data_IF_710835695915
#
_entry.id   IF_710835695915
#
_cell.length_a   1.000
_cell.length_b   1.000
_cell.length_c   1.000
_cell.angle_alpha   90.00
_cell.angle_beta   90.00
_cell.angle_gamma   90.00
#
_symmetry.space_group_name_H-M   'P 1'
#
loop_
_entity.id
_entity.type
_entity.pdbx_description
1 polymer ?
#
# COMPACT_ATOMS: atom_id res chain seq x y z
N UNK A 1 -36.20 6.82 -9.92
CA UNK A 1 -35.62 8.01 -9.64
C UNK A 1 -34.67 7.64 -8.04
N UNK A 2 -35.07 6.43 -7.73
CA UNK A 2 -34.29 6.72 -5.80
C UNK A 2 -33.44 5.45 -5.87
N UNK A 3 -33.31 4.32 -6.62
CA UNK A 3 -31.84 3.50 -6.40
C UNK A 3 -30.92 4.06 -7.08
N UNK A 4 -30.55 4.89 -7.83
CA UNK A 4 -29.15 5.17 -8.60
C UNK A 4 -28.55 6.41 -7.14
N UNK A 5 -29.23 6.47 -6.17
CA UNK A 5 -28.79 7.98 -5.00
C UNK A 5 -28.21 6.61 -3.65
N UNK A 6 -28.71 5.11 -3.89
CA UNK A 6 -28.62 4.54 -2.96
C UNK A 6 -26.73 4.13 -2.99
N UNK A 7 -26.64 3.81 -4.22
CA UNK A 7 -25.42 2.92 -4.37
C UNK A 7 -24.54 4.50 -4.45
N UNK A 8 -24.15 5.74 -4.66
CA UNK A 8 -23.39 6.58 -4.74
C UNK A 8 -23.17 7.22 -2.84
N UNK A 9 -24.19 6.82 -2.21
CA UNK A 9 -24.27 7.07 -0.79
C UNK A 9 -23.43 5.94 0.10
N UNK A 10 -23.11 5.25 -0.16
CA UNK A 10 -22.32 3.66 0.41
C UNK A 10 -20.32 4.12 0.09
N UNK A 11 -20.43 4.32 -0.59
CA UNK A 11 -18.88 4.77 -1.35
C UNK A 11 -18.52 5.88 -0.97
N UNK A 12 -19.35 6.99 -0.36
CA UNK A 12 -18.79 8.13 0.30
C UNK A 12 -18.51 7.98 1.85
N UNK A 13 -18.91 6.62 2.33
CA UNK A 13 -18.63 6.11 3.84
C UNK A 13 -17.30 6.05 3.98
N UNK A 14 -16.52 6.05 5.40
CA UNK A 14 -15.05 5.53 5.52
C UNK A 14 -15.20 4.03 6.29
N UNK A 15 -13.90 3.54 6.33
CA UNK A 15 -13.57 2.12 6.25
C UNK A 15 -14.76 1.73 7.52
N UNK A 16 -14.34 2.69 8.89
CA UNK A 16 -15.23 2.32 10.11
C UNK A 16 -16.61 1.93 9.81
N UNK A 17 -17.12 2.79 8.94
CA UNK A 17 -18.80 2.80 9.44
C UNK A 17 -19.18 1.94 7.93
N UNK A 18 -18.13 1.15 6.56
CA UNK A 18 -18.85 0.49 6.36
C UNK A 18 -18.79 -1.96 7.03
N UNK A 19 -17.36 -1.46 8.02
CA UNK A 19 -16.91 -2.51 8.28
C UNK A 19 -16.95 -2.52 9.62
N UNK A 20 -18.25 -2.01 10.43
CA UNK A 20 -17.75 -2.19 11.62
C UNK A 20 -17.70 -3.03 12.63
N UNK A 21 -18.52 -3.83 12.00
CA UNK A 21 -18.73 -5.52 12.97
C UNK A 21 -17.71 -5.80 13.05
N UNK A 22 -16.45 -5.66 11.80
CA UNK A 22 -15.17 -6.35 11.86
C UNK A 22 -14.39 -5.72 12.50
N UNK A 23 -14.29 -4.43 13.09
CA UNK A 23 -13.40 -3.40 13.84
C UNK A 23 -13.43 -3.17 15.26
N UNK A 24 -12.23 -3.29 15.86
CA UNK A 24 -11.96 -3.14 17.18
C UNK A 24 -13.05 -1.32 17.53
N UNK A 25 -13.64 -1.41 17.03
CA UNK A 25 -14.23 -0.11 17.70
C UNK A 25 -16.04 -0.79 18.25
N UNK A 26 -15.83 0.19 19.10
CA UNK A 26 -17.67 0.26 19.99
C UNK A 26 -18.06 1.32 19.63
N UNK A 27 -20.01 1.51 19.59
CA UNK A 27 -20.73 2.64 19.47
C UNK A 27 -20.31 3.64 20.20
N UNK A 28 -19.76 4.12 21.03
CA UNK A 28 -18.55 5.31 21.79
C UNK A 28 -17.66 5.93 20.91
N UNK A 29 -16.92 5.01 20.01
CA UNK A 29 -15.57 5.08 19.55
C UNK A 29 -16.41 6.46 19.10
N UNK A 30 -15.17 7.40 19.24
CA UNK A 30 -15.45 8.29 17.96
C UNK A 30 -14.60 8.43 16.57
N UNK A 31 -15.22 8.40 15.43
CA UNK A 31 -14.81 8.17 14.02
C UNK A 31 -14.05 9.31 13.74
N UNK A 32 -12.63 8.70 13.45
CA UNK A 32 -11.77 10.16 12.70
C UNK A 32 -12.06 9.43 11.03
N UNK A 33 -12.50 9.86 10.71
CA UNK A 33 -12.81 9.45 8.62
C UNK A 33 -12.53 10.92 7.88
N UNK A 34 -11.40 10.51 6.96
CA UNK A 34 -11.29 11.31 5.39
C UNK A 34 -12.30 10.76 4.24
N UNK A 35 -12.86 9.70 4.40
CA UNK A 35 -13.60 8.88 3.12
C UNK A 35 -12.67 7.69 3.03
N UNK A 36 -11.65 7.23 3.46
CA UNK A 36 -10.75 6.59 3.14
C UNK A 36 -11.94 4.96 2.47
N UNK A 37 -10.74 4.20 2.20
CA UNK A 37 -11.67 3.27 1.41
C UNK A 37 -12.59 3.21 -0.01
N UNK A 38 -13.11 1.95 -0.40
CA UNK A 38 -13.98 2.85 -1.51
C UNK A 38 -12.83 2.77 -2.72
N UNK A 39 -11.86 2.47 -2.54
CA UNK A 39 -10.44 2.39 -3.76
C UNK A 39 -11.30 1.56 -4.82
N UNK A 40 -11.19 1.90 -6.03
CA UNK A 40 -11.41 1.05 -7.29
C UNK A 40 -10.45 -0.42 -7.52
N UNK A 41 -11.39 -1.25 -7.55
CA UNK A 41 -10.80 -2.52 -8.61
C UNK A 41 -10.78 -2.87 -10.13
N UNK A 42 -10.07 -2.10 -10.52
CA UNK A 42 -10.08 -1.98 -12.02
C UNK A 42 -9.57 -3.16 -12.72
N UNK A 43 -10.64 -3.73 -12.90
CA UNK A 43 -10.01 -4.75 -14.45
C UNK A 43 -8.74 -4.08 -15.14
N UNK A 44 -8.41 -4.81 -15.56
CA UNK A 44 -6.41 -4.56 -16.44
C UNK A 44 -7.03 -5.73 -17.44
N UNK A 45 -7.26 -5.41 -18.92
CA UNK A 45 -7.55 -6.30 -20.25
C UNK A 45 -5.57 -6.54 -20.73
N UNK A 46 -5.35 -5.60 -20.54
CA UNK A 46 -3.65 -5.74 -21.23
C UNK A 46 -2.48 -6.80 -20.30
N UNK A 47 -2.80 -6.73 -18.93
CA UNK A 47 -2.22 -7.63 -18.22
C UNK A 47 -2.64 -8.81 -18.27
N UNK A 48 -4.46 -8.89 -18.37
CA UNK A 48 -5.16 -10.02 -18.57
C UNK A 48 -4.32 -10.95 -19.80
N UNK A 49 -4.46 -10.02 -20.87
CA UNK A 49 -3.59 -10.39 -22.05
C UNK A 49 -2.17 -11.11 -21.98
N UNK A 50 -1.00 -10.51 -21.11
CA UNK A 50 -0.13 -10.90 -21.26
C UNK A 50 0.19 -12.12 -20.41
N UNK A 51 -0.58 -12.40 -19.32
CA UNK A 51 -1.09 -13.27 -18.43
C UNK A 51 -1.78 -14.66 -19.52
N UNK A 52 -3.00 -13.99 -20.30
CA UNK A 52 -3.17 -15.21 -21.04
C UNK A 52 -4.06 -16.19 -20.25
N UNK A 53 -4.03 -17.46 -20.86
CA UNK A 53 -5.58 -18.51 -20.49
C UNK A 53 -6.47 -18.53 -19.86
N UNK A 54 -7.43 -17.39 -20.12
CA UNK A 54 -8.38 -17.07 -20.06
C UNK A 54 -8.29 -16.14 -18.60
N UNK A 55 -7.11 -15.91 -17.94
CA UNK A 55 -6.95 -14.77 -16.88
C UNK A 55 -7.80 -13.79 -16.47
N UNK A 56 -7.73 -13.30 -15.43
CA UNK A 56 -8.51 -12.33 -15.47
C UNK A 56 -7.94 -11.33 -14.28
N UNK A 57 -6.60 -9.93 -14.73
CA UNK A 57 -6.10 -9.35 -13.83
C UNK A 57 -6.97 -7.93 -13.19
N UNK A 58 -7.29 -7.92 -12.07
CA UNK A 58 -7.78 -7.05 -11.77
C UNK A 58 -5.87 -5.75 -10.52
N UNK A 59 -6.38 -4.41 -10.64
CA UNK A 59 -5.92 -3.57 -9.78
C UNK A 59 -6.58 -3.24 -8.65
N UNK A 60 -5.99 -3.33 -7.62
CA UNK A 60 -6.41 -2.94 -6.15
C UNK A 60 -6.25 -1.63 -6.08
N UNK A 61 -6.63 -0.23 -6.61
CA UNK A 61 -5.28 1.44 -6.26
C UNK A 61 -5.63 1.71 -5.53
N UNK A 62 -5.21 1.29 -4.23
CA UNK A 62 -4.98 1.84 -2.82
C UNK A 62 -4.39 3.32 -3.22
N UNK A 63 -4.08 3.83 -4.12
CA UNK A 63 -3.11 5.36 -4.36
C UNK A 63 -4.21 6.24 -4.22
N UNK A 64 -5.22 5.61 -4.41
CA UNK A 64 -6.83 6.71 -4.24
C UNK A 64 -7.54 7.42 -2.81
N UNK A 65 -6.82 6.44 -1.62
CA UNK A 65 -6.89 7.10 -0.26
C UNK A 65 -6.65 8.65 -0.07
N UNK A 66 -7.24 9.13 0.37
CA UNK A 66 -6.96 10.25 0.80
C UNK A 66 -5.58 10.90 1.08
N UNK A 67 -4.77 10.59 1.83
CA UNK A 67 -3.56 10.79 1.80
C UNK A 67 -2.73 10.02 0.57
N UNK A 68 -3.37 9.26 -0.66
CA UNK A 68 -2.78 8.76 -1.63
C UNK A 68 -2.07 7.38 -1.32
N UNK A 69 -1.75 6.64 -0.51
CA UNK A 69 -1.86 5.49 0.14
C UNK A 69 -2.78 4.82 1.01
N UNK A 70 -2.46 3.03 1.20
CA UNK A 70 -3.48 2.44 1.89
C UNK A 70 -3.33 2.26 3.23
N UNK A 71 -2.06 3.14 3.84
CA UNK A 71 -2.43 3.77 4.89
C UNK A 71 -2.97 4.00 5.88
N UNK A 72 -4.14 5.01 5.17
CA UNK A 72 -5.48 5.74 5.45
C UNK A 72 -6.27 4.40 6.11
N UNK A 73 -6.28 3.11 5.62
CA UNK A 73 -7.38 2.13 5.98
C UNK A 73 -7.11 1.89 7.41
N UNK A 74 -5.83 1.74 7.75
CA UNK A 74 -5.55 1.34 8.64
C UNK A 74 -5.09 2.74 9.93
N UNK A 75 -4.83 3.78 9.48
CA UNK A 75 -4.87 4.87 10.25
C UNK A 75 -6.12 5.73 11.14
N UNK A 76 -7.20 5.31 10.41
CA UNK A 76 -8.76 5.98 10.38
C UNK A 76 -9.26 4.97 11.98
N UNK A 77 -8.85 3.58 11.61
CA UNK A 77 -9.24 2.92 13.33
C UNK A 77 -8.05 2.78 13.97
N UNK A 78 -7.10 3.52 13.80
CA UNK A 78 -5.70 3.87 14.69
C UNK A 78 -5.71 4.76 15.72
N UNK A 79 -6.40 6.01 14.76
CA UNK A 79 -6.79 7.65 15.20
C UNK A 79 -7.77 7.79 16.03
N UNK A 80 -9.08 7.06 16.14
CA UNK A 80 -10.55 6.53 16.54
C UNK A 80 -10.19 6.37 17.98
N UNK A 81 -9.14 4.98 17.69
CA UNK A 81 -8.93 4.15 19.20
C UNK A 81 -7.85 5.08 19.87
N UNK A 82 -7.43 5.89 19.37
CA UNK A 82 -6.55 7.20 20.29
C UNK A 82 -6.88 8.05 20.84
N UNK A 83 -7.94 8.55 19.97
CA UNK A 83 -8.92 9.70 20.51
C UNK A 83 -10.01 9.05 21.79
N UNK A 84 -10.37 8.01 21.15
CA UNK A 84 -11.44 7.16 22.85
C UNK A 84 -10.72 6.69 24.24
N UNK A 85 -8.98 6.41 23.67
CA UNK A 85 -8.64 6.61 25.02
C UNK A 85 -7.75 8.19 25.73
N UNK A 86 -8.26 8.91 24.99
CA UNK A 86 -8.45 10.69 25.30
C UNK A 86 -6.86 10.91 25.35
N UNK A 87 -5.93 10.45 24.30
CA UNK A 87 -4.50 10.76 24.20
C UNK A 87 -3.85 12.43 23.61
N UNK A 88 -3.31 12.76 23.45
CA UNK A 88 -3.43 13.64 23.54
C UNK A 88 -2.03 14.35 22.44
N UNK A 89 -1.50 13.01 21.87
CA UNK A 89 -0.92 12.93 20.51
C UNK A 89 -0.38 11.31 19.94
N UNK A 90 -0.72 11.89 18.53
CA UNK A 90 0.22 10.64 17.95
C UNK A 90 1.82 10.34 17.33
N UNK A 91 2.11 9.42 17.49
CA UNK A 91 3.50 9.50 17.27
C UNK A 91 3.77 8.23 16.27
N UNK A 92 4.64 8.33 15.37
CA UNK A 92 5.97 7.51 14.35
C UNK A 92 6.95 7.71 13.68
N UNK A 93 7.37 6.86 13.92
CA UNK A 93 8.91 6.92 12.97
C UNK A 93 8.67 6.36 11.58
N UNK A 94 8.29 7.69 10.67
CA UNK A 94 8.55 6.76 9.52
C UNK A 94 8.66 8.21 8.32
N UNK A 95 9.04 8.15 6.81
CA UNK A 95 9.30 9.26 6.34
C UNK A 95 9.03 9.23 5.28
N UNK A 96 7.74 8.32 5.00
CA UNK A 96 6.98 7.91 4.27
C UNK A 96 5.82 8.56 4.48
N UNK A 97 4.81 7.59 3.70
CA UNK A 97 3.30 7.37 3.40
C UNK A 97 3.22 7.36 4.95
N UNK A 98 3.13 6.85 6.15
CA UNK A 98 2.77 6.65 7.23
C UNK A 98 2.55 7.77 7.89
N UNK A 99 4.07 8.49 7.64
CA UNK A 99 3.58 10.01 8.23
C UNK A 99 3.02 10.99 7.98
N UNK A 100 2.70 10.97 6.66
CA UNK A 100 1.56 11.41 5.90
C UNK A 100 0.41 11.21 6.46
N UNK A 101 0.02 10.11 6.55
CA UNK A 101 -1.57 9.69 6.50
C UNK A 101 -1.33 9.67 8.33
N UNK A 102 -0.24 9.58 9.10
CA UNK A 102 -0.74 9.81 10.79
C UNK A 102 -1.08 11.36 10.82
N UNK A 103 -0.34 12.56 10.29
CA UNK A 103 -0.39 13.48 10.25
C UNK A 103 -1.69 14.33 9.66
N UNK A 104 -2.56 13.64 8.46
CA UNK A 104 -3.61 13.95 7.74
C UNK A 104 -4.85 13.67 9.31
N UNK A 105 -4.67 12.18 9.47
CA UNK A 105 -5.86 11.77 10.71
C UNK A 105 -5.71 11.75 11.71
N UNK A 106 -4.09 12.76 12.55
CA UNK A 106 -4.42 13.72 13.64
C UNK A 106 -4.83 15.12 13.46
N UNK A 107 -4.60 15.82 12.14
CA UNK A 107 -5.06 17.06 12.47
C UNK A 107 -6.49 17.10 12.01
N UNK A 108 -7.24 15.59 11.56
CA UNK A 108 -8.75 15.55 11.53
C UNK A 108 -9.34 15.14 13.05
N UNK A 109 -8.73 14.46 13.85
CA UNK A 109 -8.97 14.46 15.70
C UNK A 109 -9.01 15.75 16.39
N UNK A 110 -8.25 16.60 15.67
CA UNK A 110 -7.68 17.32 17.03
C UNK A 110 -6.18 17.50 17.73
N UNK A 111 -5.84 16.01 16.87
CA UNK A 111 -4.52 15.65 18.09
C UNK A 111 -3.38 16.01 17.53
N UNK A 112 -2.12 16.10 18.19
CA UNK A 112 -0.89 16.63 17.86
C UNK A 112 -0.48 15.05 16.86
N UNK A 113 0.63 15.30 15.88
CA UNK A 113 1.21 14.65 15.27
C UNK A 113 2.66 14.60 15.70
N UNK A 114 3.37 13.73 16.28
CA UNK A 114 4.99 13.93 16.07
C UNK A 114 5.61 12.70 14.94
N UNK A 115 6.14 13.05 14.34
CA UNK A 115 7.10 12.55 13.69
C UNK A 115 8.73 12.42 13.82
N UNK A 116 9.04 11.33 14.32
CA UNK A 116 10.54 10.85 14.52
C UNK A 116 11.38 10.58 13.08
N UNK A 117 12.03 10.64 13.12
CA UNK A 117 13.19 10.57 11.91
C UNK A 117 14.52 11.00 12.42
N UNK A 118 15.34 9.43 11.32
CA UNK A 118 17.08 10.13 11.30
C UNK A 118 17.28 11.41 10.87
N UNK A 119 18.25 12.56 11.20
CA UNK A 119 18.90 13.60 10.56
C UNK A 119 19.60 12.92 9.00
N UNK A 120 19.58 13.69 8.41
CA UNK A 120 20.10 13.74 7.09
C UNK A 120 19.58 12.56 6.09
N UNK A 121 18.22 11.68 6.10
CA UNK A 121 17.66 11.04 5.21
C UNK A 121 16.07 11.80 4.72
N UNK A 122 16.20 13.08 4.82
CA UNK A 122 14.71 13.94 5.04
C UNK A 122 15.07 14.52 3.75
N UNK A 123 14.52 13.45 2.66
CA UNK A 123 13.77 13.65 1.10
C UNK A 123 12.95 14.64 1.67
N UNK A 124 12.47 16.15 1.03
CA UNK A 124 12.48 16.95 1.48
C UNK A 124 10.30 16.32 1.01
N UNK A 125 10.24 16.20 -0.16
CA UNK A 125 9.53 15.31 -1.06
C UNK A 125 8.53 15.15 -0.41
N UNK A 126 9.17 13.83 0.82
CA UNK A 126 8.46 12.57 1.43
C UNK A 126 7.60 13.40 2.68
N UNK A 127 7.99 14.23 2.92
CA UNK A 127 7.59 14.82 4.28
C UNK A 127 6.93 16.34 3.90
N UNK A 128 6.43 16.62 2.65
CA UNK A 128 5.52 17.78 2.19
C UNK A 128 4.25 17.16 2.69
N UNK A 129 3.45 16.12 2.83
CA UNK A 129 2.37 16.62 3.10
C UNK A 129 1.93 16.03 4.67
N UNK A 130 3.29 15.55 5.55
CA UNK A 130 3.24 15.40 6.62
C UNK A 130 3.22 16.83 7.20
N UNK A 131 4.59 17.97 7.02
CA UNK A 131 4.07 19.02 6.69
C UNK A 131 3.33 19.86 6.68
N UNK A 132 2.39 19.93 5.50
CA UNK A 132 1.14 20.68 5.04
C UNK A 132 0.19 19.97 6.45
N UNK A 133 0.01 19.04 6.62
CA UNK A 133 -1.02 18.32 7.55
C UNK A 133 -0.56 19.23 8.87
N UNK A 134 0.35 19.32 9.44
CA UNK A 134 0.82 20.12 11.02
C UNK A 134 1.53 19.35 11.70
N UNK A 135 1.91 18.17 10.80
CA UNK A 135 3.05 16.93 12.10
C UNK A 135 4.07 17.79 12.78
N UNK A 136 4.60 17.78 13.46
CA UNK A 136 5.76 17.92 14.25
C UNK A 136 6.78 17.27 13.89
N UNK A 137 7.46 17.43 12.59
CA UNK A 137 8.65 16.46 12.46
C UNK A 137 10.18 17.01 13.38
N UNK A 138 10.68 15.56 13.86
CA UNK A 138 11.80 15.55 15.28
C UNK A 138 12.82 14.58 14.05
N UNK A 139 13.58 15.70 14.00
CA UNK A 139 15.10 15.19 13.40
C UNK A 139 15.62 14.49 14.69
N UNK A 140 16.06 13.63 14.64
CA UNK A 140 17.32 12.79 15.71
C UNK A 140 18.74 12.36 15.09
N UNK A 141 19.90 12.70 16.15
CA UNK A 141 21.21 11.99 15.73
C UNK A 141 20.87 10.22 15.48
N UNK A 142 21.45 9.85 15.01
CA UNK A 142 20.76 8.16 14.69
C UNK A 142 20.15 7.59 13.22
N UNK A 143 19.74 6.20 13.88
CA UNK A 143 19.26 5.52 12.35
C UNK A 143 17.80 5.33 13.03
N UNK A 144 17.48 5.02 11.64
CA UNK A 144 15.94 4.61 11.49
C UNK A 144 15.31 3.40 12.96
N UNK A 145 16.35 2.59 13.64
CA UNK A 145 16.06 1.78 14.91
C UNK A 145 16.03 2.73 15.70
N UNK A 146 17.23 3.87 16.32
CA UNK A 146 17.22 4.59 17.25
C UNK A 146 15.54 5.44 17.10
N UNK A 147 15.15 6.20 16.29
CA UNK A 147 13.64 6.14 16.18
C UNK A 147 12.52 5.15 16.38
N UNK A 148 12.78 4.39 16.12
CA UNK A 148 11.80 3.69 16.34
C UNK A 148 12.09 3.12 18.05
N UNK A 149 12.74 3.02 18.68
CA UNK A 149 13.37 3.01 20.09
C UNK A 149 12.73 3.96 20.73
N UNK A 150 12.89 4.95 20.72
CA UNK A 150 12.44 6.44 21.27
C UNK A 150 11.05 6.66 21.07
N UNK A 151 10.04 5.92 20.21
CA UNK A 151 8.93 5.84 19.36
C UNK A 151 8.45 5.16 20.46
N UNK A 152 8.48 3.60 20.87
CA UNK A 152 8.18 2.97 21.67
C UNK A 152 7.86 3.22 23.05
N UNK A 153 9.64 3.67 23.35
CA UNK A 153 9.15 4.59 25.06
C UNK A 153 8.35 5.58 24.79
N UNK A 154 8.63 6.18 24.27
CA UNK A 154 7.28 7.56 24.55
C UNK A 154 6.17 6.63 24.32
N UNK A 155 5.84 5.96 23.60
CA UNK A 155 4.44 4.99 23.67
C UNK A 155 3.99 4.60 24.45
N UNK A 156 4.82 4.28 25.65
CA UNK A 156 4.58 3.65 27.43
C UNK A 156 4.04 4.65 27.70
N UNK A 157 4.06 6.00 27.44
CA UNK A 157 3.12 6.79 28.35
C UNK A 157 1.41 6.88 28.00
N UNK A 158 1.08 7.87 29.00
CA UNK A 158 -0.41 7.65 28.59
C UNK A 158 -0.84 9.07 27.65
N UNK A 159 -0.34 9.65 27.34
CA UNK A 159 -0.43 10.72 26.50
C UNK A 159 -0.05 10.63 25.32
N UNK A 160 0.41 9.37 24.98
CA UNK A 160 0.65 9.13 23.35
C UNK A 160 0.02 8.02 22.34
N UNK A 161 -0.20 7.71 21.19
CA UNK A 161 -0.46 6.81 21.37
C UNK A 161 0.73 6.37 19.51
N UNK A 162 1.15 5.14 19.31
CA UNK A 162 1.87 4.78 18.50
C UNK A 162 1.10 4.43 17.19
N UNK A 163 1.09 5.20 16.43
CA UNK A 163 0.92 4.37 14.97
C UNK A 163 1.61 4.03 13.64
N UNK A 164 2.65 3.45 14.12
CA UNK A 164 3.68 2.28 12.99
C UNK A 164 2.75 1.51 13.01
N UNK A 165 3.07 0.26 12.39
CA UNK A 165 2.92 -0.65 11.56
C UNK A 165 2.67 -1.62 12.64
N UNK A 166 3.20 -2.12 13.81
CA UNK A 166 3.23 -2.67 14.88
C UNK A 166 1.63 -2.17 15.44
N UNK A 167 1.50 -1.22 15.46
CA UNK A 167 -0.25 -1.35 15.88
C UNK A 167 -1.34 -2.18 15.37
N UNK A 168 -1.70 -2.88 16.25
CA UNK A 168 -2.89 -4.10 15.92
C UNK A 168 -4.17 -3.45 15.25
N UNK A 169 -4.36 -2.19 15.68
CA UNK A 169 -5.69 -1.24 15.08
C UNK A 169 -5.86 -0.93 13.83
N UNK A 170 -4.02 -0.62 13.64
CA UNK A 170 -4.00 -0.24 11.76
C UNK A 170 -3.79 -1.50 11.38
N UNK A 171 -3.77 -3.01 11.71
CA UNK A 171 -3.72 -4.30 10.73
C UNK A 171 -5.49 -4.22 10.77
N UNK A 172 -5.88 -3.99 11.86
CA UNK A 172 -7.89 -4.53 11.92
C UNK A 172 -8.38 -3.48 10.29
N UNK A 173 -7.81 -2.40 10.33
CA UNK A 173 -8.71 -1.19 9.22
C UNK A 173 -7.51 -1.53 8.33
N UNK A 174 -6.64 -2.19 7.93
CA UNK A 174 -6.44 -2.45 6.54
C UNK A 174 -6.86 -4.03 6.06
N UNK A 175 -7.64 -4.60 7.05
CA UNK A 175 -8.51 -6.08 6.83
C UNK A 175 -9.49 -5.61 5.39
N UNK A 176 -10.18 -4.28 5.08
CA UNK A 176 -11.09 -3.61 4.97
C UNK A 176 -10.60 -3.96 3.16
N UNK A 177 -10.00 -3.96 2.95
CA UNK A 177 -9.27 -3.80 1.75
C UNK A 177 -9.55 -4.97 0.56
N UNK A 178 -9.38 -6.24 1.94
CA UNK A 178 -9.92 -7.53 1.25
C UNK A 178 -11.83 -7.81 1.57
N UNK A 179 -11.96 -7.03 2.17
CA UNK A 179 -13.03 -7.08 2.36
C UNK A 179 -13.70 -6.46 0.87
N UNK A 180 -13.57 -5.53 0.93
CA UNK A 180 -13.88 -4.35 -0.37
C UNK A 180 -13.90 -5.29 -1.74
N UNK A 181 -12.70 -6.24 -1.29
CA UNK A 181 -12.04 -7.19 -2.88
C UNK A 181 -12.97 -8.16 -2.95
N UNK A 182 -13.33 -8.82 -1.61
CA UNK A 182 -14.71 -10.27 -2.12
C UNK A 182 -15.97 -9.15 -2.76
N UNK A 183 -16.23 -8.30 -1.74
CA UNK A 183 -17.62 -7.66 -2.30
C UNK A 183 -17.72 -7.06 -3.91
N UNK A 184 -16.57 -6.34 -4.50
CA UNK A 184 -16.75 -5.90 -5.77
C UNK A 184 -16.36 -7.09 -6.69
N UNK A 185 -15.70 -8.68 -6.18
CA UNK A 185 -16.14 -9.76 -7.09
C UNK A 185 -16.92 -10.57 -6.93
N UNK A 186 -17.83 -10.52 -5.95
CA UNK A 186 -18.64 -11.63 -5.56
C UNK A 186 -18.07 -12.85 -5.30
N UNK A 187 -16.54 -12.49 -4.86
CA UNK A 187 -16.07 -13.98 -4.02
C UNK A 187 -14.39 -13.49 -3.62
N UNK A 188 -13.62 -14.21 -3.83
CA UNK A 188 -12.28 -14.00 -3.56
C UNK A 188 -11.62 -14.76 -4.69
N UNK A 189 -10.47 -13.52 -5.12
CA UNK A 189 -9.64 -13.94 -6.57
C UNK A 189 -8.54 -15.41 -6.00
N UNK A 190 -8.44 -16.05 -6.85
CA UNK A 190 -7.44 -17.25 -6.88
C UNK A 190 -6.15 -17.15 -6.75
N UNK A 191 -5.46 -15.90 -7.06
CA UNK A 191 -4.04 -15.15 -6.36
C UNK A 191 -4.37 -13.49 -5.88
N UNK A 192 -3.47 -13.19 -5.05
CA UNK A 192 -3.69 -11.91 -4.42
C UNK A 192 -2.16 -11.69 -4.52
N UNK A 193 -2.04 -10.56 -4.92
CA UNK A 193 -0.70 -10.64 -5.37
C UNK A 193 -0.09 -8.90 -4.55
N UNK A 194 1.19 -8.64 -3.81
CA UNK A 194 1.10 -7.81 -3.18
C UNK A 194 2.95 -7.57 -2.57
N UNK A 195 3.44 -5.72 -2.69
CA UNK A 195 4.65 -5.74 -2.08
C UNK A 195 4.64 -6.04 -0.97
N UNK A 196 6.11 -6.49 -0.56
CA UNK A 196 6.39 -6.75 0.92
C UNK A 196 7.21 -5.72 1.12
N UNK A 197 6.87 -4.90 2.10
CA UNK A 197 8.25 -4.25 2.94
C UNK A 197 8.25 -4.73 4.43
N UNK A 198 7.29 -3.85 5.19
CA UNK A 198 6.89 -4.13 6.89
C UNK A 198 6.42 -5.72 7.15
N UNK A 199 5.55 -6.17 5.73
CA UNK A 199 4.83 -7.26 5.33
C UNK A 199 3.10 -7.34 6.40
N UNK A 200 3.26 -5.70 6.75
CA UNK A 200 1.70 -5.98 7.62
C UNK A 200 0.77 -5.77 6.65
N UNK A 201 0.77 -5.42 5.54
CA UNK A 201 -0.78 -5.25 4.61
C UNK A 201 -0.85 -6.35 4.21
N UNK A 202 -0.13 -7.32 3.63
CA UNK A 202 -0.26 -8.75 3.40
C UNK A 202 -0.84 -9.39 4.54
N UNK A 203 -0.42 -9.86 5.80
CA UNK A 203 -0.54 -9.74 7.06
C UNK A 203 -2.34 -9.68 6.96
N UNK A 204 -2.46 -8.41 7.05
CA UNK A 204 -3.76 -7.78 7.21
C UNK A 204 -5.06 -8.13 6.01
N UNK A 205 -4.14 -8.09 5.02
CA UNK A 205 -5.03 -9.04 3.24
C UNK A 205 -5.43 -10.49 4.12
N UNK A 206 -4.73 -11.35 4.59
CA UNK A 206 -4.89 -12.59 4.86
C UNK A 206 -6.18 -12.33 6.29
N UNK A 207 -5.83 -11.96 6.90
CA UNK A 207 -6.84 -11.50 7.96
C UNK A 207 -7.86 -11.41 8.05
N UNK A 208 -8.25 -10.71 6.98
CA UNK A 208 -9.49 -10.11 6.26
C UNK A 208 -10.24 -11.37 5.52
N UNK A 209 -9.42 -11.98 4.78
CA UNK A 209 -10.36 -12.95 3.96
C UNK A 209 -10.49 -14.32 4.93
N UNK A 210 -9.66 -14.37 5.96
CA UNK A 210 -9.99 -15.34 7.25
C UNK A 210 -11.35 -14.50 8.03
N UNK A 211 -11.24 -13.55 8.22
CA UNK A 211 -12.37 -13.46 9.10
C UNK A 211 -13.61 -13.47 7.80
N UNK A 212 -13.98 -12.96 6.84
CA UNK A 212 -15.06 -12.86 6.19
C UNK A 212 -15.09 -14.94 5.62
N UNK A 213 -14.16 -15.57 5.97
CA UNK A 213 -14.45 -17.04 5.88
C UNK A 213 -15.49 -17.51 7.13
N UNK A 214 -14.74 -16.97 8.43
CA UNK A 214 -15.29 -17.40 9.83
C UNK A 214 -16.74 -16.98 9.55
N UNK A 215 -17.01 -15.81 8.90
CA UNK A 215 -18.50 -15.61 9.41
C UNK A 215 -19.18 -15.88 8.21
N UNK A 216 -18.96 -16.52 7.33
CA UNK A 216 -19.45 -17.48 6.45
C UNK A 216 -19.91 -16.32 5.09
N UNK A 217 -19.05 -15.44 5.00
CA UNK A 217 -19.31 -14.48 3.94
C UNK A 217 -18.41 -15.06 2.49
N UNK A 218 -17.29 -15.89 2.58
CA UNK A 218 -16.06 -16.36 2.14
C UNK A 218 -16.16 -17.74 2.20
N UNK A 219 -15.63 -18.71 1.02
CA UNK A 219 -15.85 -20.20 1.16
C UNK A 219 -14.24 -20.17 0.51
N UNK A 220 -14.15 -19.75 -0.39
CA UNK A 220 -12.64 -20.05 -0.66
C UNK A 220 -11.31 -19.11 -0.30
N UNK A 221 -10.13 -19.12 -0.44
CA UNK A 221 -9.25 -18.62 0.35
C UNK A 221 -8.45 -18.26 -1.19
N UNK A 222 -7.64 -16.51 -1.12
CA UNK A 222 -6.48 -16.42 -2.36
C UNK A 222 -5.13 -17.06 -1.57
N UNK A 223 -4.51 -17.81 -2.66
CA UNK A 223 -2.94 -17.95 -2.32
C UNK A 223 -2.63 -16.56 -2.39
N UNK A 224 -2.07 -15.75 -1.31
CA UNK A 224 -1.17 -15.02 -1.49
C UNK A 224 0.52 -14.93 -2.05
N UNK A 225 0.63 -13.52 -2.70
CA UNK A 225 1.97 -14.23 -3.51
C UNK A 225 2.66 -12.42 -2.57
N UNK A 226 3.55 -12.44 -2.07
CA UNK A 226 4.27 -11.39 -1.73
C UNK A 226 5.95 -10.79 -2.84
N UNK A 227 5.97 -9.61 -2.92
CA UNK A 227 6.67 -9.27 -4.01
C UNK A 227 7.95 -8.53 -3.03
N UNK A 228 9.54 -8.58 -2.79
CA UNK A 228 10.14 -8.03 -2.05
C UNK A 228 10.98 -7.69 -3.48
N UNK A 229 11.60 -5.92 -2.88
CA UNK A 229 12.53 -5.70 -3.90
C UNK A 229 14.01 -6.52 -3.75
N UNK A 230 15.02 -6.77 -4.67
CA UNK A 230 16.15 -7.56 -4.86
C UNK A 230 16.86 -7.62 -3.51
N UNK A 231 17.24 -5.75 -3.68
CA UNK A 231 18.16 -4.99 -2.54
C UNK A 231 17.87 -5.42 -0.92
N UNK A 232 16.35 -5.27 -0.68
CA UNK A 232 16.01 -5.26 0.27
C UNK A 232 14.64 -6.83 0.74
N UNK A 233 15.06 -8.21 0.65
CA UNK A 233 14.53 -9.12 0.41
C UNK A 233 14.36 -10.14 1.83
N UNK A 234 14.36 -9.86 2.37
CA UNK A 234 15.07 -10.25 4.06
C UNK A 234 13.58 -11.77 4.33
N UNK A 235 12.69 -12.09 3.75
CA UNK A 235 11.66 -12.57 3.85
C UNK A 235 12.11 -13.60 3.27
N UNK A 236 12.11 -13.20 1.71
CA UNK A 236 12.69 -14.26 0.64
C UNK A 236 13.81 -14.87 0.90
N UNK A 237 15.09 -14.38 1.57
CA UNK A 237 15.92 -15.07 2.24
C UNK A 237 16.38 -16.02 3.21
N UNK A 238 15.03 -15.56 3.99
CA UNK A 238 15.33 -15.83 5.47
C UNK A 238 16.07 -15.57 6.60
N UNK A 239 16.42 -14.17 6.35
CA UNK A 239 17.42 -13.78 7.06
C UNK A 239 17.30 -11.96 7.18
N UNK A 240 17.65 -11.57 8.35
CA UNK A 240 17.65 -9.81 8.21
C UNK A 240 18.41 -9.49 7.19
N UNK A 241 18.44 -8.12 6.30
CA UNK A 241 19.10 -7.72 5.26
C UNK A 241 19.43 -6.02 6.36
N UNK A 242 21.25 -6.03 6.62
CA UNK A 242 21.31 -4.96 7.23
C UNK A 242 21.47 -3.79 6.77
N UNK A 243 21.63 -3.77 5.94
CA UNK A 243 21.19 -2.64 4.32
C UNK A 243 21.24 -2.78 3.68
N UNK A 244 19.58 -2.53 3.55
CA UNK A 244 18.49 -2.44 2.32
C UNK A 244 18.59 -1.81 1.63
N UNK A 245 18.90 -2.08 0.04
CA UNK A 245 18.97 -0.64 -0.72
C UNK A 245 17.73 -0.68 -2.09
N UNK A 246 16.65 -0.52 -2.36
CA UNK A 246 16.25 -0.35 -3.60
C UNK A 246 15.51 1.31 -3.67
N UNK A 247 15.46 1.57 -4.98
CA UNK A 247 14.46 2.70 -5.31
C UNK A 247 13.30 2.51 -5.18
N UNK A 248 12.49 1.31 -4.42
CA UNK A 248 11.45 1.03 -4.08
C UNK A 248 11.42 0.97 -2.28
N UNK A 249 11.25 3.05 -2.09
CA UNK A 249 11.26 3.38 -0.59
C UNK A 249 10.59 2.81 0.42
N UNK A 250 9.32 2.37 -0.06
CA UNK A 250 8.39 2.04 1.18
C UNK A 250 8.43 0.60 1.29
N UNK A 251 9.25 0.17 0.95
CA UNK A 251 9.52 -1.55 0.74
C UNK A 251 10.82 -1.83 0.73
N UNK A 252 11.99 -0.88 0.99
CA UNK A 252 12.98 -1.01 1.64
C UNK A 252 13.25 -1.39 2.85
N UNK A 253 12.66 -2.51 3.62
CA UNK A 253 12.57 -2.93 4.96
C UNK A 253 13.70 -4.04 5.08
N UNK A 254 14.71 -4.02 5.66
CA UNK A 254 15.87 -5.07 6.29
C UNK A 254 15.39 -6.08 7.42
N UNK A 255 14.48 -5.78 8.17
CA UNK A 255 14.12 -6.76 8.84
C UNK A 255 12.31 -6.18 9.44
N UNK A 256 11.36 -6.67 8.75
CA UNK A 256 9.71 -6.68 9.06
C UNK A 256 9.44 -7.40 10.41
N UNK A 257 8.23 -6.12 10.66
CA UNK A 257 7.45 -5.96 11.68
C UNK A 257 7.00 -7.24 11.69
N UNK A 258 5.99 -7.71 10.57
CA UNK A 258 5.22 -8.58 10.61
C UNK A 258 5.87 -10.02 10.40
N UNK A 259 7.02 -10.34 10.09
CA UNK A 259 7.61 -11.12 9.36
C UNK A 259 6.94 -12.53 9.81
N UNK A 260 7.10 -12.43 10.90
CA UNK A 260 6.45 -14.55 11.34
C UNK A 260 4.73 -14.34 10.89
N UNK A 261 4.14 -13.33 10.92
CA UNK A 261 2.69 -13.55 10.80
C UNK A 261 2.54 -13.26 9.05
N UNK A 262 3.27 -12.40 8.61
CA UNK A 262 3.11 -12.80 6.75
C UNK A 262 3.85 -14.21 6.41
N UNK A 263 4.99 -14.81 7.20
CA UNK A 263 5.52 -16.33 6.64
C UNK A 263 4.36 -16.71 6.87
N UNK A 264 3.36 -17.16 8.26
CA UNK A 264 2.47 -17.94 8.37
C UNK A 264 1.09 -17.91 7.18
N UNK A 265 1.12 -16.38 6.82
CA UNK A 265 -0.22 -16.14 5.63
C UNK A 265 0.03 -17.11 4.24
N UNK A 266 1.65 -16.65 4.06
CA UNK A 266 1.74 -17.21 2.59
C UNK A 266 1.75 -18.47 2.89
N UNK A 267 2.36 -19.46 3.77
CA UNK A 267 2.21 -20.64 3.86
C UNK A 267 0.76 -21.41 3.90
N UNK A 268 0.12 -20.84 4.86
CA UNK A 268 -1.59 -21.10 5.41
C UNK A 268 -2.12 -21.33 3.47
N UNK A 269 -2.17 -19.99 2.98
CA UNK A 269 -2.71 -19.90 1.86
C UNK A 269 -1.98 -20.78 0.55
N UNK A 270 -1.04 -21.15 1.25
CA UNK A 270 -0.33 -21.71 -0.28
C UNK A 270 0.32 -20.96 -1.00
N UNK A 271 0.73 -19.81 -0.98
CA UNK A 271 1.14 -18.85 -1.51
C UNK A 271 3.09 -19.25 -1.36
N UNK A 272 3.41 -17.78 -1.95
CA UNK A 272 4.55 -17.54 -2.47
C UNK A 272 4.89 -16.30 -1.74
N UNK A 273 6.52 -16.22 -1.68
CA UNK A 273 7.19 -14.76 -1.78
C UNK A 273 8.65 -14.95 -2.48
N UNK A 274 8.50 -13.99 -3.70
CA UNK A 274 9.70 -13.97 -4.64
C UNK A 274 10.01 -12.49 -4.67
N UNK A 275 11.11 -12.36 -5.52
CA UNK A 275 11.54 -10.76 -5.35
C UNK A 275 12.11 -10.16 -6.94
N UNK A 276 11.75 -9.05 -6.91
CA UNK A 276 11.66 -8.34 -8.03
C UNK A 276 13.14 -7.46 -7.80
N UNK A 277 13.89 -7.32 -8.89
CA UNK A 277 14.79 -6.08 -8.92
C UNK A 277 14.58 -4.88 -9.39
N UNK A 278 14.96 -3.60 -9.55
CA UNK A 278 14.99 -1.94 -9.37
C UNK A 278 14.29 -1.83 -11.01
N UNK A 279 14.94 -2.15 -11.48
CA UNK A 279 15.18 -2.52 -12.95
C UNK A 279 14.01 -3.14 -13.73
N UNK A 280 13.51 -4.49 -12.87
CA UNK A 280 12.04 -4.90 -13.21
C UNK A 280 11.07 -3.74 -12.47
N UNK A 281 11.00 -3.58 -11.51
CA UNK A 281 10.17 -2.44 -10.70
C UNK A 281 9.87 -1.40 -11.50
N UNK A 282 10.74 -0.56 -12.21
CA UNK A 282 10.74 0.36 -13.27
C UNK A 282 9.97 0.38 -13.99
N UNK A 283 10.30 -0.81 -14.72
CA UNK A 283 9.61 -1.28 -16.10
C UNK A 283 8.16 -1.24 -15.61
N UNK A 284 7.85 -2.17 -14.81
CA UNK A 284 6.09 -2.09 -14.36
C UNK A 284 5.64 -1.00 -14.22
N UNK A 285 5.96 -0.13 -13.49
CA UNK A 285 5.94 1.14 -12.90
C UNK A 285 5.28 1.96 -14.37
N UNK A 286 6.62 2.17 -15.37
CA UNK A 286 6.30 2.79 -16.65
C UNK A 286 5.25 2.24 -17.62
N UNK A 287 5.16 0.96 -17.34
CA UNK A 287 4.01 0.23 -17.92
C UNK A 287 2.70 0.25 -17.58
N UNK A 288 2.24 0.22 -16.38
CA UNK A 288 1.22 0.82 -15.73
C UNK A 288 0.60 2.02 -15.99
N UNK A 289 1.42 3.17 -15.82
CA UNK A 289 1.38 4.47 -16.66
C UNK A 289 1.27 4.96 -17.89
N UNK A 290 1.78 3.87 -19.03
CA UNK A 290 1.70 4.11 -20.17
C UNK A 290 0.89 3.13 -20.87
N UNK A 291 0.68 2.70 -20.13
CA UNK A 291 -0.64 1.09 -21.11
C UNK A 291 -1.87 1.63 -20.04
N UNK A 292 -2.24 1.49 -18.87
CA UNK A 292 -3.19 1.53 -18.05
C UNK A 292 -3.44 3.12 -17.38
N UNK A 293 -2.81 3.75 -17.97
CA UNK A 293 -3.11 5.46 -17.35
C UNK A 293 -3.01 5.34 -15.74
N UNK A 294 -2.25 4.24 -14.77
CA UNK A 294 -2.15 3.87 -13.35
C UNK A 294 -0.94 4.12 -13.01
N UNK A 295 -0.84 5.62 -12.67
CA UNK A 295 0.99 5.97 -12.00
C UNK A 295 0.61 6.01 -10.22
N UNK A 296 1.52 5.35 -10.50
CA UNK A 296 1.43 4.56 -8.72
C UNK A 296 3.27 5.03 -8.21
N UNK A 297 3.36 4.80 -7.32
CA UNK A 297 4.72 4.71 -7.05
C UNK A 297 5.62 3.33 -7.13
N UNK A 298 6.99 3.12 -6.99
CA UNK A 298 7.78 1.85 -7.04
C UNK A 298 7.26 0.79 -6.60
N UNK A 299 7.41 1.06 -5.25
CA UNK A 299 7.09 -0.06 -4.33
C UNK A 299 5.68 -0.57 -4.61
N UNK A 300 4.67 -0.21 -5.33
CA UNK A 300 3.45 -0.48 -6.01
C UNK A 300 3.24 -1.48 -7.07
N UNK A 301 4.45 -0.67 -7.95
CA UNK A 301 4.27 -1.79 -9.23
C UNK A 301 5.21 -2.97 -9.07
N UNK A 302 5.58 -3.92 -7.85
CA UNK A 302 6.62 -4.79 -7.48
C UNK A 302 5.78 -6.05 -7.62
N UNK A 303 4.32 -6.13 -7.39
CA UNK A 303 3.39 -7.14 -7.66
C UNK A 303 3.64 -6.89 -9.23
N UNK A 304 3.21 -6.08 -10.31
CA UNK A 304 2.89 -6.08 -11.27
C UNK A 304 4.20 -6.83 -11.97
N UNK A 305 5.29 -6.02 -11.43
CA UNK A 305 7.03 -6.79 -11.78
C UNK A 305 6.82 -8.40 -11.83
N UNK A 306 6.70 -8.55 -10.36
CA UNK A 306 6.31 -10.51 -10.58
C UNK A 306 5.36 -10.64 -11.42
N UNK A 307 4.15 -10.23 -11.30
CA UNK A 307 3.01 -11.53 -12.16
C UNK A 307 3.77 -11.06 -13.57
N UNK A 308 4.14 -9.65 -14.46
CA UNK A 308 5.22 -9.83 -15.87
C UNK A 308 6.39 -10.98 -15.76
N UNK A 309 7.13 -11.36 -14.61
CA UNK A 309 8.06 -12.57 -14.23
C UNK A 309 7.47 -13.59 -14.52
N UNK A 310 6.48 -14.14 -13.85
CA UNK A 310 6.10 -15.19 -13.44
C UNK A 310 5.11 -15.81 -15.09
N UNK A 311 5.41 -14.82 -15.75
CA UNK A 311 4.74 -14.81 -17.14
C UNK A 311 5.81 -15.46 -17.78
N UNK A 312 7.44 -14.89 -17.80
CA UNK A 312 8.60 -15.66 -18.59
C UNK A 312 9.23 -17.14 -18.27
N UNK A 313 8.82 -17.89 -19.15
CA UNK A 313 9.36 -19.01 -18.79
C UNK A 313 10.90 -19.58 -18.98
N UNK A 314 11.86 -17.98 -18.84
CA UNK A 314 13.04 -18.24 -18.78
C UNK A 314 13.24 -17.96 -17.33
N UNK A 315 12.66 -16.97 -16.27
CA UNK A 315 13.48 -16.61 -15.47
C UNK A 315 12.70 -17.37 -14.40
N UNK A 316 11.98 -18.65 -13.99
CA UNK A 316 11.61 -19.22 -13.11
C UNK A 316 11.68 -18.79 -11.55
N UNK A 317 10.51 -18.03 -11.70
CA UNK A 317 9.90 -17.71 -10.17
C UNK A 317 9.71 -18.45 -9.39
N UNK A 318 9.99 -18.22 -7.86
CA UNK A 318 8.88 -19.22 -7.01
C UNK A 318 7.70 -19.68 -7.00
N UNK A 319 6.79 -19.08 -7.59
CA UNK A 319 5.74 -18.82 -8.10
C UNK A 319 5.96 -18.82 -9.76
N UNK A 320 5.33 -20.19 -10.40
CA UNK A 320 5.75 -19.58 -11.88
C UNK A 320 4.37 -19.88 -12.78
N UNK A 321 4.35 -19.16 -14.01
CA UNK A 321 3.20 -19.40 -14.44
C UNK A 321 2.40 -20.49 -14.64
N UNK A 322 3.43 -21.59 -15.04
CA UNK A 322 2.90 -22.89 -14.94
C UNK A 322 2.04 -23.58 -13.89
N UNK A 323 1.87 -22.42 -12.80
CA UNK A 323 1.34 -22.76 -11.60
C UNK A 323 0.01 -22.17 -11.20
N UNK A 324 -0.21 -21.09 -12.03
CA UNK A 324 -1.09 -20.00 -12.53
C UNK A 324 -2.32 -20.97 -13.02
N UNK A 325 -3.52 -21.45 -12.59
CA UNK A 325 -4.47 -22.40 -13.30
C UNK A 325 -4.91 -21.33 -14.28
N UNK A 326 -5.81 -21.90 -15.49
CA UNK A 326 -6.54 -21.64 -16.12
C UNK A 326 -7.81 -20.71 -15.79
N UNK A 327 -8.04 -19.94 -16.21
CA UNK A 327 -9.69 -18.88 -16.06
C UNK A 327 -9.18 -18.23 -14.86
N UNK A 328 -8.03 -18.39 -13.85
CA UNK A 328 -7.36 -17.28 -12.64
C UNK A 328 -8.04 -16.20 -12.12
N UNK A 329 -8.85 -15.89 -11.24
CA UNK A 329 -8.80 -14.01 -10.84
C UNK A 329 -7.62 -13.68 -10.38
N UNK A 330 -6.90 -12.63 -10.76
CA UNK A 330 -6.02 -12.46 -9.96
C UNK A 330 -5.83 -10.92 -9.81
N UNK A 331 -5.84 -10.60 -8.48
CA UNK A 331 -5.67 -9.29 -7.61
C UNK A 331 -4.12 -8.45 -7.01
N UNK A 332 -4.16 -7.90 -8.12
CA UNK A 332 -2.49 -6.64 -7.97
C UNK A 332 -2.85 -5.46 -6.95
N UNK A 333 -2.50 -5.70 -5.56
CA UNK A 333 -2.55 -3.82 -4.78
C UNK A 333 -1.67 -3.59 -5.52
N UNK A 334 -1.86 -2.14 -5.78
CA UNK A 334 -1.14 -1.37 -6.00
C UNK A 334 -1.24 -0.24 -5.13
N UNK A 335 0.04 0.02 -3.94
CA UNK A 335 -0.22 0.74 -2.45
C UNK A 335 -0.52 1.55 -2.69
N UNK A 336 0.13 2.85 -3.54
CA UNK A 336 0.65 4.32 -3.24
C UNK A 336 0.70 4.36 -4.69
N UNK A 337 0.28 6.24 -4.66
CA UNK A 337 -0.05 6.76 -5.86
C UNK A 337 1.64 7.32 -5.99
N UNK A 338 1.85 7.36 -7.76
CA UNK A 338 3.11 7.66 -8.50
C UNK A 338 3.49 9.35 -7.65
N UNK A 339 2.71 9.76 -7.28
CA UNK A 339 3.20 11.39 -6.50
C UNK A 339 3.78 11.13 -4.98
N UNK A 340 3.56 9.92 -4.54
CA UNK A 340 4.89 10.06 -3.41
C UNK A 340 5.72 10.13 -3.52
N UNK A 341 6.23 9.22 -4.89
CA UNK A 341 7.79 9.42 -5.33
C UNK A 341 8.39 10.37 -6.49
N UNK A 342 7.67 11.72 -7.16
CA UNK A 342 7.69 12.05 -8.60
C UNK A 342 8.80 12.28 -8.78
N UNK A 343 10.40 12.25 -8.09
CA UNK A 343 11.49 12.31 -8.15
C UNK A 343 12.00 11.76 -9.32
N UNK A 344 11.75 10.27 -9.33
CA UNK A 344 11.55 8.97 -9.86
C UNK A 344 11.32 9.09 -11.32
N UNK A 345 10.56 9.79 -11.41
CA UNK A 345 9.50 10.19 -13.03
C UNK A 345 10.47 11.81 -13.51
N UNK A 346 10.47 12.79 -12.50
CA UNK A 346 11.47 14.26 -13.10
C UNK A 346 11.72 13.92 -13.83
N UNK A 347 13.34 12.97 -13.98
CA UNK A 347 14.39 12.87 -14.60
C UNK A 347 13.75 13.65 -16.11
N UNK A 348 12.76 12.78 -16.78
CA UNK A 348 12.73 13.21 -17.78
C UNK A 348 11.57 15.05 -18.26
N UNK A 349 11.21 15.53 -16.90
CA UNK A 349 11.02 16.83 -17.40
C UNK A 349 12.39 17.85 -17.48
N UNK A 350 13.39 17.40 -16.91
CA UNK A 350 14.33 18.28 -16.93
C UNK A 350 14.84 18.55 -18.64
N UNK A 351 14.60 18.24 -19.45
CA UNK A 351 14.59 17.94 -20.77
C UNK A 351 13.84 18.83 -22.27
N UNK A 352 13.01 19.47 -21.54
CA UNK A 352 11.97 19.85 -22.50
C UNK A 352 12.55 21.26 -22.95
N UNK A 353 12.65 20.86 -24.29
CA UNK A 353 12.83 21.65 -25.19
C UNK A 353 12.07 22.77 -25.75
N UNK A 354 11.86 24.13 -25.58
CA UNK A 354 11.11 24.70 -26.10
C UNK A 354 11.30 24.90 -27.83
N UNK A 355 10.00 24.54 -28.80
CA UNK A 355 9.79 24.58 -29.98
C UNK A 355 9.12 25.84 -30.09
N UNK A 356 9.33 26.53 -31.30
CA UNK A 356 8.72 27.50 -32.60
C UNK A 356 6.90 27.79 -32.26
N UNK A 357 6.53 28.99 -31.38
CA UNK A 357 4.99 28.61 -31.09
C UNK A 357 4.27 28.81 -32.60
N UNK A 358 4.12 28.20 -33.54
CA UNK A 358 3.44 27.00 -34.31
C UNK A 358 3.28 25.81 -34.51
N UNK A 359 1.76 25.68 -34.99
CA UNK A 359 1.43 24.05 -35.75
C UNK A 359 2.39 23.31 -36.00
N UNK A 360 3.41 23.72 -36.58
CA UNK A 360 4.02 23.13 -37.49
C UNK A 360 5.11 22.62 -36.68
N UNK A 361 6.07 23.45 -35.79
CA UNK A 361 6.94 22.51 -35.37
C UNK A 361 6.26 21.81 -33.83
N UNK A 362 5.36 21.99 -33.63
CA UNK A 362 4.43 21.25 -32.89
C UNK A 362 4.06 19.86 -32.96
N UNK A 363 3.68 19.64 -34.37
CA UNK A 363 3.18 18.87 -34.50
C UNK A 363 4.26 17.67 -34.94
N UNK A 364 5.44 18.32 -35.04
CA UNK A 364 7.25 17.77 -35.49
C UNK A 364 7.77 17.12 -34.44
N UNK A 365 6.91 18.28 -33.55
CA UNK A 365 8.09 17.90 -31.60
C UNK A 365 6.93 16.49 -31.25
N UNK A 366 5.89 16.31 -31.77
CA UNK A 366 4.39 15.06 -31.01
C UNK A 366 4.45 14.08 -31.73
N UNK A 367 6.34 13.92 -32.98
CA UNK A 367 5.59 12.62 -34.08
C UNK A 367 4.57 12.63 -34.82
N UNK A 368 3.69 13.66 -35.02
CA UNK A 368 2.54 13.46 -36.19
C UNK A 368 2.46 13.88 -37.32
N UNK A 369 3.88 13.69 -37.82
CA UNK A 369 4.44 14.06 -39.07
C UNK A 369 4.15 12.87 -40.11
#
# INVERSE_FOLDING_TARGET
MSETLKTNSQRSRGVIDRYREFLPVSESTPIVSLGEGGTPLIFSPRLSAIVGRGCQVYLKYEGLNPTCSFKDRGMTVAVSKALERGVAAVICASTGNTSASAAAYAARAGLRCAVVLPAGKIASGKLVQAFAYGAKVVAIEGNFDDALVIVRKLGERDDFAIVNSINPDRIAGQMSAAFEIVDDLGGAPDLHLLPLGNAGNLTAHWAGYREYQRTGKLHTLPAMIGFQAAGAAPIFHGRVVENPETIASAIRIGNPASWKAASQAVADSKGAVDIVTDEEILAAQRWLATNEGIFVEPASAAPIAGLMKCCDPARGPAYSFAQIPEGSRIVCTVTGHGLKDPEIVATGAADLKPVAANEDAVLRAIDFS
#
